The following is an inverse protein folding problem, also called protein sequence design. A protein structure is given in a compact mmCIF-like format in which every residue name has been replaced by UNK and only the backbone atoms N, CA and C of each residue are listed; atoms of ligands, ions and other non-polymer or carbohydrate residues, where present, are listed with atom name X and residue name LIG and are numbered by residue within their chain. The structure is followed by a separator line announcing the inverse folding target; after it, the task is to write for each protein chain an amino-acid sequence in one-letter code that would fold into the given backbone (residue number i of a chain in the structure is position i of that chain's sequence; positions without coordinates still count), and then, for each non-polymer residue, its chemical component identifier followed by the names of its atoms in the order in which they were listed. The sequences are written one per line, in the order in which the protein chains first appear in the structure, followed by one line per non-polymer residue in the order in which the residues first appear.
data_IF_886513332703
#
_entry.id   IF_886513332703
#
_cell.length_a   1.000
_cell.length_b   1.000
_cell.length_c   1.000
_cell.angle_alpha   90.00
_cell.angle_beta   90.00
_cell.angle_gamma   90.00
#
_symmetry.space_group_name_H-M   'P 1'
#
loop_
_entity.id
_entity.type
_entity.pdbx_description
1 polymer ?
#
# COMPACT_ATOMS: atom_id res chain seq x y z
N UNK A 1 17.16 30.73 -22.13
CA UNK A 1 15.99 29.52 -21.34
C UNK A 1 15.52 29.93 -20.51
N UNK A 2 13.97 29.91 -20.58
CA UNK A 2 13.38 30.11 -19.32
C UNK A 2 13.46 29.32 -18.66
N UNK A 3 14.88 29.04 -17.15
CA UNK A 3 14.76 28.00 -16.29
C UNK A 3 13.58 27.53 -15.28
N UNK A 4 13.49 26.32 -15.23
CA UNK A 4 12.23 25.90 -13.78
C UNK A 4 12.16 27.03 -12.98
N UNK A 5 10.53 27.35 -13.33
CA UNK A 5 9.87 28.25 -11.98
C UNK A 5 9.15 27.87 -11.10
N UNK A 6 9.78 28.08 -9.50
CA UNK A 6 8.51 27.66 -8.91
C UNK A 6 7.87 28.63 -8.09
N UNK A 7 6.86 28.13 -7.81
CA UNK A 7 5.95 29.10 -7.45
C UNK A 7 6.38 29.75 -5.79
N UNK A 8 5.71 31.03 -5.92
CA UNK A 8 6.58 31.80 -4.92
C UNK A 8 5.50 31.51 -3.37
N UNK A 9 4.48 30.90 -3.57
CA UNK A 9 3.30 30.38 -2.33
C UNK A 9 3.43 28.87 -2.45
N UNK A 10 3.94 28.44 -1.03
CA UNK A 10 4.05 27.01 -0.32
C UNK A 10 2.71 27.00 0.17
N UNK A 11 1.49 25.80 -0.04
CA UNK A 11 0.63 25.92 0.84
C UNK A 11 0.96 24.61 1.86
N UNK A 12 0.32 24.77 3.12
CA UNK A 12 0.91 24.30 4.01
C UNK A 12 0.04 22.81 4.37
N UNK A 13 -0.23 21.32 4.37
CA UNK A 13 -0.92 20.64 4.53
C UNK A 13 -1.09 20.61 5.93
N UNK A 14 -1.85 20.62 6.69
CA UNK A 14 -2.59 20.33 8.38
C UNK A 14 -2.90 19.08 8.58
N UNK A 15 -1.03 18.45 8.42
CA UNK A 15 -0.74 17.37 9.41
C UNK A 15 0.17 17.34 10.18
N UNK A 16 0.36 15.91 10.83
CA UNK A 16 1.02 16.13 12.25
C UNK A 16 2.90 16.37 12.13
N UNK A 17 3.14 16.26 10.58
CA UNK A 17 4.57 16.99 9.91
C UNK A 17 4.32 18.13 9.10
N UNK A 18 3.54 18.98 8.98
CA UNK A 18 3.20 19.86 8.19
C UNK A 18 3.92 20.32 6.93
N UNK A 19 3.98 19.04 5.97
CA UNK A 19 4.86 19.21 5.03
C UNK A 19 3.70 20.33 3.80
N UNK A 20 5.32 20.88 3.27
CA UNK A 20 5.29 21.96 2.91
C UNK A 20 4.80 21.82 0.86
N UNK A 21 4.05 21.85 0.25
CA UNK A 21 3.39 22.19 -1.21
C UNK A 21 3.59 23.25 -2.08
N UNK A 22 4.60 22.86 -3.23
CA UNK A 22 5.29 23.69 -4.32
C UNK A 22 4.86 22.98 -5.69
N UNK A 23 4.76 23.45 -6.19
CA UNK A 23 4.51 23.06 -7.63
C UNK A 23 5.97 24.24 -8.46
N UNK A 24 6.10 23.52 -9.61
CA UNK A 24 7.06 23.72 -10.25
C UNK A 24 6.99 23.51 -11.58
N UNK A 25 7.30 24.37 -12.83
CA UNK A 25 6.82 24.70 -13.87
C UNK A 25 7.93 24.02 -14.54
N UNK A 26 7.84 22.91 -15.72
CA UNK A 26 9.46 22.65 -15.89
C UNK A 26 9.55 23.10 -17.81
N UNK A 27 10.47 22.82 -17.63
CA UNK A 27 11.10 23.31 -18.73
C UNK A 27 10.64 22.93 -20.64
N UNK A 28 9.04 21.32 -20.79
CA UNK A 28 8.50 21.04 -21.19
C UNK A 28 7.00 21.92 -21.11
N UNK A 29 6.75 22.86 -19.92
CA UNK A 29 5.63 23.31 -19.70
C UNK A 29 4.84 23.06 -19.27
N UNK A 30 5.23 21.88 -18.31
CA UNK A 30 4.31 20.84 -17.53
C UNK A 30 4.06 21.61 -16.10
N UNK A 31 2.97 21.68 -15.56
CA UNK A 31 3.40 21.85 -13.77
C UNK A 31 3.16 20.28 -13.18
N UNK A 32 4.79 20.71 -12.43
CA UNK A 32 5.00 19.32 -11.53
C UNK A 32 5.01 19.50 -10.24
N UNK A 33 3.93 18.55 -9.34
CA UNK A 33 3.55 19.28 -8.34
C UNK A 33 4.57 17.98 -6.44
N UNK A 34 4.95 19.15 -6.16
CA UNK A 34 5.72 18.10 -5.18
C UNK A 34 5.24 18.56 -3.44
N UNK A 35 6.03 17.52 -2.61
CA UNK A 35 5.83 17.93 -1.15
C UNK A 35 6.44 17.35 -0.67
N UNK A 36 7.01 19.41 0.24
CA UNK A 36 8.72 19.17 0.84
C UNK A 36 8.13 18.21 2.51
N UNK A 37 8.54 17.40 2.31
CA UNK A 37 8.41 16.50 3.79
C UNK A 37 9.43 16.78 4.72
N UNK A 38 9.42 17.00 5.56
CA UNK A 38 10.48 17.24 7.02
C UNK A 38 10.65 16.54 8.05
N UNK A 39 11.66 16.68 8.94
CA UNK A 39 11.89 15.44 10.02
C UNK A 39 11.67 14.00 9.12
N UNK A 40 12.00 13.38 8.12
CA UNK A 40 11.42 12.54 7.63
C UNK A 40 12.92 11.73 6.57
N UNK A 41 13.27 10.73 6.54
CA UNK A 41 14.03 10.13 6.25
C UNK A 41 13.60 9.05 4.44
N UNK A 42 13.22 10.14 3.53
CA UNK A 42 12.54 9.23 2.76
C UNK A 42 13.46 8.31 1.90
N UNK A 43 14.66 8.16 2.31
CA UNK A 43 15.32 6.81 1.52
C UNK A 43 15.09 5.51 1.76
N UNK A 44 14.02 5.33 2.69
CA UNK A 44 13.48 4.03 2.25
C UNK A 44 12.34 4.22 1.05
N UNK A 45 11.42 5.10 1.09
CA UNK A 45 10.56 5.26 0.44
C UNK A 45 11.45 5.27 -1.11
N UNK A 46 12.80 5.90 -1.59
CA UNK A 46 12.80 6.16 -2.89
C UNK A 46 13.40 4.51 -3.30
N UNK A 47 13.76 3.82 -2.24
CA UNK A 47 14.59 2.52 -2.66
C UNK A 47 13.16 1.68 -3.17
N UNK A 48 12.31 1.71 -1.74
CA UNK A 48 11.24 1.16 -2.21
C UNK A 48 10.25 1.31 -3.84
N UNK A 49 10.88 2.27 -4.48
CA UNK A 49 10.41 3.34 -6.12
C UNK A 49 11.20 2.45 -6.51
N UNK A 50 12.76 2.16 -6.51
CA UNK A 50 13.15 1.40 -7.54
C UNK A 50 12.83 -0.21 -7.27
N UNK A 51 12.50 -0.66 -6.26
CA UNK A 51 11.85 -2.14 -5.86
C UNK A 51 10.98 -2.51 -7.10
N UNK A 52 10.09 -1.16 -6.83
CA UNK A 52 8.98 -1.52 -7.96
C UNK A 52 8.99 -0.97 -9.32
N UNK A 53 10.21 -0.42 -9.42
CA UNK A 53 10.49 -0.41 -10.87
C UNK A 53 11.14 -1.75 -11.20
N UNK A 54 11.59 -2.23 -10.59
CA UNK A 54 12.33 -3.88 -10.68
C UNK A 54 11.30 -5.15 -11.18
N UNK A 55 9.99 -4.77 -10.08
CA UNK A 55 8.82 -5.55 -10.33
C UNK A 55 8.25 -5.12 -11.91
N UNK A 56 7.98 -3.96 -11.86
CA UNK A 56 7.60 -3.53 -13.33
C UNK A 56 8.12 -4.25 -14.18
N UNK A 57 9.45 -4.21 -14.02
CA UNK A 57 10.21 -4.90 -15.34
C UNK A 57 10.12 -6.55 -15.24
N UNK A 58 9.82 -7.47 -14.40
CA UNK A 58 9.27 -8.45 -14.34
C UNK A 58 8.26 -9.00 -14.90
N UNK A 59 7.05 -8.08 -14.46
CA UNK A 59 5.87 -7.71 -15.00
C UNK A 59 5.67 -7.44 -17.09
N UNK A 60 6.43 -6.71 -17.10
CA UNK A 60 6.37 -6.66 -18.71
C UNK A 60 7.59 -7.49 -19.67
N UNK A 61 7.90 -8.32 -18.63
CA UNK A 61 8.64 -9.83 -19.54
C UNK A 61 7.72 -11.05 -19.11
N UNK A 62 7.03 -10.91 -18.25
CA UNK A 62 5.82 -12.20 -18.76
C UNK A 62 4.68 -12.07 -19.28
N UNK A 63 4.52 -12.68 -20.49
CA UNK A 63 3.02 -12.33 -21.26
C UNK A 63 1.86 -12.34 -20.94
N UNK A 64 2.05 -13.16 -19.77
CA UNK A 64 0.35 -13.00 -19.22
C UNK A 64 0.30 -11.98 -17.67
N UNK A 65 0.68 -11.06 -18.04
CA UNK A 65 0.90 -10.00 -17.04
C UNK A 65 1.15 -8.58 -17.10
N UNK A 66 1.39 -8.50 -18.75
CA UNK A 66 2.03 -7.34 -19.26
C UNK A 66 1.32 -6.08 -19.11
N UNK A 67 -0.16 -6.07 -18.64
CA UNK A 67 -0.62 -5.18 -18.15
C UNK A 67 -0.75 -4.85 -16.72
N UNK A 68 -0.05 -5.36 -16.08
CA UNK A 68 0.41 -5.48 -14.58
C UNK A 68 1.27 -4.27 -14.34
N UNK A 69 0.91 -3.24 -14.05
CA UNK A 69 2.19 -2.00 -13.22
C UNK A 69 1.63 -1.82 -11.83
N UNK A 70 2.59 -1.41 -10.97
CA UNK A 70 2.83 -0.81 -9.65
C UNK A 70 3.08 0.59 -9.95
N UNK A 71 2.34 1.61 -9.84
CA UNK A 71 2.64 3.10 -10.21
C UNK A 71 3.30 3.55 -8.78
N UNK A 72 4.11 4.06 -9.68
CA UNK A 72 5.34 5.26 -9.24
C UNK A 72 5.34 6.73 -9.04
N UNK A 73 5.63 6.75 -7.98
CA UNK A 73 5.98 8.35 -7.55
C UNK A 73 7.33 8.56 -7.80
N UNK A 74 7.86 10.04 -7.94
CA UNK A 74 8.95 10.12 -7.56
C UNK A 74 9.50 10.56 -6.38
N UNK A 75 10.68 10.00 -5.22
CA UNK A 75 11.27 10.49 -4.52
C UNK A 75 11.98 11.04 -4.58
N UNK A 76 12.88 12.26 -3.84
CA UNK A 76 14.11 12.86 -3.70
C UNK A 76 14.47 13.18 -2.25
N UNK A 77 15.43 12.18 -1.83
CA UNK A 77 16.07 12.66 -0.49
C UNK A 77 17.12 14.04 -0.49
N UNK A 78 17.29 15.03 0.07
CA UNK A 78 17.91 16.27 0.10
C UNK A 78 18.73 15.84 0.88
N UNK A 79 17.89 15.35 2.18
CA UNK A 79 19.10 15.38 3.66
C UNK A 79 19.02 14.09 4.45
N UNK A 80 19.40 13.62 5.50
CA UNK A 80 18.74 12.81 5.85
C UNK A 80 17.35 13.14 6.53
N UNK A 81 17.05 13.82 6.65
CA UNK A 81 15.50 14.55 7.50
C UNK A 81 15.13 15.21 6.41
N UNK A 82 14.87 15.44 5.60
CA UNK A 82 13.81 16.57 4.49
C UNK A 82 14.31 16.04 2.76
N UNK A 83 13.22 15.43 2.44
CA UNK A 83 13.27 15.49 0.58
C UNK A 83 12.05 15.47 0.05
N UNK A 84 11.92 15.48 -0.84
CA UNK A 84 10.67 15.88 -2.26
C UNK A 84 9.75 14.78 -2.33
N UNK A 85 8.57 14.67 -1.98
CA UNK A 85 7.78 12.95 -2.81
C UNK A 85 6.93 14.06 -3.96
N UNK A 86 6.84 13.61 -5.14
CA UNK A 86 6.39 14.15 -6.30
C UNK A 86 5.16 13.53 -5.96
N UNK A 87 3.88 14.66 -6.59
CA UNK A 87 2.70 13.93 -6.00
C UNK A 87 2.01 13.84 -7.79
N UNK A 88 1.24 12.58 -7.18
CA UNK A 88 0.47 12.11 -8.25
C UNK A 88 -1.32 12.70 -8.38
N UNK A 89 -0.93 13.05 -10.03
CA UNK A 89 -2.28 14.07 -10.33
C UNK A 89 -3.23 13.22 -10.81
N UNK A 90 -4.62 13.45 -10.01
CA UNK A 90 -5.80 12.59 -10.35
C UNK A 90 -6.02 11.50 -9.46
N UNK A 91 -5.34 11.64 -8.39
CA UNK A 91 -5.25 10.32 -7.47
C UNK A 91 -5.97 11.26 -6.20
N UNK A 92 -6.77 10.43 -5.18
CA UNK A 92 -7.48 10.43 -4.53
C UNK A 92 -7.52 9.90 -3.08
N UNK A 93 -7.28 9.58 -2.43
CA UNK A 93 -7.29 8.97 -0.73
C UNK A 93 -8.60 8.31 -0.70
N UNK A 94 -8.66 6.84 -0.13
CA UNK A 94 -10.08 5.94 -0.38
C UNK A 94 -10.55 6.52 0.56
N UNK A 95 -9.90 6.93 1.95
CA UNK A 95 -11.01 7.57 3.11
C UNK A 95 -11.62 8.92 2.48
N UNK A 96 -11.01 10.03 1.61
CA UNK A 96 -11.17 11.22 1.18
C UNK A 96 -12.58 10.97 0.49
N UNK A 97 -13.01 10.06 -0.45
CA UNK A 97 -13.59 9.40 -1.80
C UNK A 97 -14.89 8.60 -0.51
N UNK A 98 -14.85 7.91 0.18
CA UNK A 98 -15.74 7.43 1.23
C UNK A 98 -16.47 8.63 1.67
N UNK A 99 -15.77 9.55 2.77
CA UNK A 99 -16.28 10.75 3.09
C UNK A 99 -17.19 11.47 2.46
N UNK A 100 -16.52 11.26 1.32
CA UNK A 100 -17.57 12.53 0.40
C UNK A 100 -18.69 11.80 0.17
N UNK A 101 -18.35 10.45 -0.56
CA UNK A 101 -19.53 9.79 -1.14
C UNK A 101 -20.82 9.58 0.21
N UNK A 102 -20.19 9.31 1.30
CA UNK A 102 -21.62 9.16 2.74
C UNK A 102 -22.23 10.12 3.08
N UNK A 103 -21.56 11.63 3.02
CA UNK A 103 -21.66 13.18 3.16
C UNK A 103 -22.98 13.51 2.20
N UNK A 104 -22.82 13.10 0.85
CA UNK A 104 -23.43 12.80 -0.18
C UNK A 104 -24.93 12.39 0.22
N UNK A 105 -24.32 11.18 0.49
CA UNK A 105 -25.81 10.38 0.88
C UNK A 105 -26.31 9.99 2.23
N UNK A 106 -26.20 11.54 3.06
CA UNK A 106 -25.63 11.31 4.47
C UNK A 106 -26.54 9.97 4.81
N UNK A 107 -25.13 9.54 5.24
CA UNK A 107 -25.19 8.06 5.77
C UNK A 107 -23.91 8.38 7.14
N UNK A 108 -24.79 8.32 8.28
CA UNK A 108 -23.64 8.50 9.69
C UNK A 108 -22.70 7.74 9.37
N UNK A 109 -21.37 8.38 10.34
CA UNK A 109 -19.97 7.83 10.24
C UNK A 109 -20.06 7.55 11.92
N UNK A 110 -20.45 7.04 11.96
CA UNK A 110 -20.31 6.04 13.02
C UNK A 110 -18.82 6.14 13.65
N UNK A 111 -18.40 7.01 14.52
CA UNK A 111 -16.79 7.07 14.99
C UNK A 111 -17.05 6.24 16.60
N UNK A 112 -17.32 4.93 16.79
CA UNK A 112 -17.28 4.62 17.49
C UNK A 112 -16.51 4.14 18.76
N UNK A 113 -15.74 4.08 20.06
CA UNK A 113 -15.28 3.61 21.20
C UNK A 113 -15.27 2.22 21.54
N UNK A 114 -14.42 1.69 21.90
CA UNK A 114 -13.93 -0.01 22.41
C UNK A 114 -14.60 -0.45 23.61
N UNK A 115 -15.39 -1.32 23.92
CA UNK A 115 -15.06 -2.72 24.89
C UNK A 115 -15.00 -4.02 24.22
N UNK A 116 -15.87 -4.33 23.26
CA UNK A 116 -16.58 -5.22 22.98
C UNK A 116 -16.22 -5.56 21.07
N UNK A 117 -15.10 -5.40 21.09
CA UNK A 117 -14.45 -4.78 19.51
C UNK A 117 -15.14 -6.44 18.09
N UNK A 118 -15.08 -7.80 18.78
CA UNK A 118 -15.48 -8.44 17.85
C UNK A 118 -17.15 -8.80 17.75
N UNK A 119 -17.70 -8.55 18.74
CA UNK A 119 -19.14 -8.72 18.81
C UNK A 119 -19.77 -7.63 17.97
N UNK A 120 -19.17 -6.31 18.09
CA UNK A 120 -19.43 -5.05 17.32
C UNK A 120 -19.24 -5.48 16.01
N UNK A 121 -18.12 -5.73 15.97
CA UNK A 121 -17.58 -5.63 14.62
C UNK A 121 -18.36 -6.71 13.37
N UNK A 122 -18.77 -7.66 14.04
CA UNK A 122 -20.51 -8.53 13.97
C UNK A 122 -21.24 -7.91 13.28
N UNK A 123 -22.02 -7.23 14.36
CA UNK A 123 -23.04 -6.27 14.38
C UNK A 123 -23.11 -5.57 13.10
N UNK A 124 -21.97 -4.56 13.19
CA UNK A 124 -21.70 -3.25 12.56
C UNK A 124 -21.41 -4.12 10.99
N UNK A 125 -21.22 -5.32 10.99
CA UNK A 125 -20.70 -5.99 9.72
C UNK A 125 -22.61 -6.60 9.07
N UNK A 126 -23.48 -7.18 9.89
CA UNK A 126 -24.61 -7.64 9.47
C UNK A 126 -25.65 -6.43 8.65
N UNK A 127 -25.51 -5.02 9.51
CA UNK A 127 -26.41 -4.09 9.50
C UNK A 127 -25.75 -2.81 8.22
N UNK A 128 -24.39 -3.72 7.50
CA UNK A 128 -24.07 -2.27 6.18
C UNK A 128 -23.56 -3.56 5.69
N UNK A 129 -24.17 -2.82 4.48
CA UNK A 129 -23.68 -3.50 2.95
C UNK A 129 -22.39 -3.35 2.52
N UNK A 130 -21.58 -2.34 3.45
CA UNK A 130 -20.52 -2.03 3.05
C UNK A 130 -20.12 -1.86 1.32
N UNK A 131 -20.67 -1.40 0.52
CA UNK A 131 -20.30 -1.16 -1.00
C UNK A 131 -20.03 0.11 -1.41
N UNK A 132 -20.09 0.96 -0.59
CA UNK A 132 -19.64 2.23 -0.94
C UNK A 132 -18.14 2.22 -1.76
N UNK A 133 -17.72 1.74 -1.98
CA UNK A 133 -16.47 1.29 -2.57
C UNK A 133 -16.60 1.10 -4.10
N UNK A 134 -17.41 -0.03 -4.02
CA UNK A 134 -18.15 -0.42 -5.39
C UNK A 134 -18.85 0.81 -6.40
N UNK A 135 -19.69 1.89 -5.38
CA UNK A 135 -20.36 2.54 -5.89
C UNK A 135 -19.75 3.58 -6.50
N UNK A 136 -18.87 4.03 -5.40
CA UNK A 136 -17.76 5.17 -6.27
C UNK A 136 -17.02 4.45 -7.39
N UNK A 137 -16.94 3.52 -7.33
CA UNK A 137 -15.61 3.11 -8.80
C UNK A 137 -16.78 3.42 -9.85
N UNK A 138 -18.38 2.84 -9.59
CA UNK A 138 -19.11 3.68 -10.62
C UNK A 138 -19.24 4.35 -10.90
N UNK A 139 -19.86 5.24 -9.88
CA UNK A 139 -20.30 6.88 -9.79
C UNK A 139 -18.76 7.60 -10.84
N UNK A 140 -17.15 7.35 -10.44
CA UNK A 140 -16.56 7.94 -11.26
C UNK A 140 -16.14 7.32 -12.76
N UNK A 141 -16.99 6.68 -12.74
CA UNK A 141 -16.88 5.62 -14.51
C UNK A 141 -17.78 6.50 -15.34
N UNK A 142 -17.37 6.98 -16.60
CA UNK A 142 -17.88 7.72 -17.27
C UNK A 142 -18.85 6.29 -18.34
N UNK A 143 -18.57 5.38 -18.32
CA UNK A 143 -19.49 4.41 -19.23
C UNK A 143 -19.65 2.86 -18.42
N UNK A 144 -20.24 1.98 -18.89
CA UNK A 144 -20.15 0.46 -18.50
C UNK A 144 -18.83 -0.11 -18.28
N UNK A 145 -18.08 0.15 -20.14
CA UNK A 145 -17.16 -0.78 -20.21
C UNK A 145 -15.63 -0.20 -19.33
N UNK A 146 -15.97 1.05 -18.98
CA UNK A 146 -14.74 1.99 -18.26
C UNK A 146 -14.47 2.03 -16.96
N UNK A 147 -16.02 0.75 -16.19
CA UNK A 147 -16.24 0.64 -15.00
C UNK A 147 -15.99 -0.42 -14.67
N UNK A 148 -16.10 -1.50 -16.22
CA UNK A 148 -15.66 -2.88 -15.94
C UNK A 148 -14.26 -3.07 -16.02
N UNK A 149 -13.64 -2.37 -16.40
CA UNK A 149 -11.54 -1.77 -16.63
C UNK A 149 -11.35 -1.23 -15.54
N UNK A 150 -12.24 -0.17 -15.24
CA UNK A 150 -11.95 0.29 -13.77
C UNK A 150 -11.98 -0.70 -12.60
N UNK A 151 -12.64 -1.37 -12.29
CA UNK A 151 -13.09 -2.66 -11.39
C UNK A 151 -12.23 -3.48 -11.92
N UNK A 152 -11.30 -3.85 -12.75
CA UNK A 152 -10.67 -4.78 -12.98
C UNK A 152 -9.27 -4.39 -12.83
N UNK A 153 -8.65 -3.21 -12.89
CA UNK A 153 -8.12 -2.56 -12.87
C UNK A 153 -7.30 -2.09 -10.68
N UNK A 154 -8.79 -2.22 -10.52
CA UNK A 154 -8.37 -1.94 -8.68
C UNK A 154 -8.57 -3.73 -8.42
N UNK A 155 -8.82 -4.72 -8.86
CA UNK A 155 -8.95 -6.00 -8.08
C UNK A 155 -7.21 -6.03 -8.21
N UNK A 156 -6.49 -6.09 -9.68
CA UNK A 156 -5.57 -6.55 -10.13
C UNK A 156 -4.53 -5.84 -9.24
N UNK A 157 -4.53 -4.23 -9.41
CA UNK A 157 -3.71 -3.47 -8.49
C UNK A 157 -3.35 -3.61 -6.97
N UNK A 158 -4.90 -4.43 -6.68
CA UNK A 158 -4.76 -4.11 -5.14
C UNK A 158 -4.06 -5.91 -4.89
N UNK A 159 -4.40 -6.80 -5.71
CA UNK A 159 -3.66 -8.16 -5.00
C UNK A 159 -2.01 -8.04 -5.42
N UNK A 160 -1.60 -6.89 -7.03
CA UNK A 160 -0.07 -6.87 -6.78
C UNK A 160 0.32 -6.45 -5.66
N UNK A 161 -0.01 -5.22 -5.23
CA UNK A 161 0.26 -4.56 -3.81
C UNK A 161 0.09 -5.17 -2.63
N UNK A 162 -1.03 -6.31 -2.40
CA UNK A 162 -0.97 -7.28 -1.05
C UNK A 162 0.23 -8.35 -1.32
N UNK A 163 0.48 -8.56 -2.47
CA UNK A 163 1.40 -9.95 -2.07
C UNK A 163 3.26 -9.12 -2.19
N UNK A 164 3.16 -8.10 -2.73
CA UNK A 164 4.42 -7.28 -2.75
C UNK A 164 4.44 -6.45 -0.89
N UNK A 165 3.50 -6.40 -0.72
CA UNK A 165 3.40 -5.27 0.62
C UNK A 165 3.89 -6.61 1.58
N UNK A 166 3.09 -7.53 1.48
CA UNK A 166 3.35 -8.89 2.22
C UNK A 166 4.86 -9.20 2.32
N UNK A 167 5.91 -9.37 1.11
CA UNK A 167 6.79 -9.49 1.19
C UNK A 167 7.81 -8.64 1.82
N UNK A 168 7.45 -7.56 0.94
CA UNK A 168 8.41 -6.38 2.25
C UNK A 168 7.85 -6.25 3.95
N UNK A 169 6.86 -6.77 4.26
CA UNK A 169 6.28 -6.25 5.12
C UNK A 169 6.15 -4.67 5.69
N UNK A 170 5.07 -4.65 4.94
CA UNK A 170 4.39 -3.41 4.69
C UNK A 170 3.23 -2.96 5.68
N UNK A 171 3.77 -2.09 7.13
CA UNK A 171 2.52 -2.42 7.64
C UNK A 171 1.99 -0.75 7.63
N UNK A 172 0.75 -0.12 8.48
CA UNK A 172 0.42 0.97 8.73
C UNK A 172 -0.80 1.53 7.32
N UNK A 173 -1.43 -0.06 6.99
CA UNK A 173 -2.41 0.58 5.79
C UNK A 173 -3.53 0.89 5.96
N UNK A 174 -3.55 1.76 6.96
CA UNK A 174 -5.19 2.43 6.99
C UNK A 174 -5.66 3.53 5.65
N UNK A 175 -6.55 3.70 5.46
CA UNK A 175 -7.57 4.09 3.93
C UNK A 175 -6.70 5.26 3.40
N UNK A 176 -6.31 6.40 4.37
CA UNK A 176 -5.21 7.34 4.08
C UNK A 176 -4.14 7.28 2.98
N UNK A 177 -3.27 6.01 3.65
CA UNK A 177 -1.97 5.68 3.07
C UNK A 177 -2.62 5.32 1.88
N UNK A 178 -4.21 4.59 0.98
CA UNK A 178 -4.21 4.21 -0.39
C UNK A 178 -5.12 5.11 -1.08
N UNK A 179 -4.43 5.34 -1.86
CA UNK A 179 -5.11 6.34 -2.93
C UNK A 179 -5.59 5.33 -4.25
N UNK A 180 -6.62 5.80 -4.72
CA UNK A 180 -7.22 5.37 -6.12
C UNK A 180 -7.19 6.70 -7.22
N UNK A 181 -6.42 5.74 -8.27
CA UNK A 181 -6.21 6.67 -9.70
C UNK A 181 -8.25 7.19 -9.97
N UNK A 182 -8.41 8.87 -10.74
CA UNK A 182 -9.66 8.49 -10.79
C UNK A 182 -9.36 8.32 -12.46
N UNK A 183 -10.56 7.95 -12.96
CA UNK A 183 -10.99 7.20 -13.95
C UNK A 183 -10.69 5.88 -14.41
N UNK A 184 -9.20 5.63 -13.60
CA UNK A 184 -9.02 3.81 -13.71
C UNK A 184 -9.06 3.16 -13.07
N UNK A 185 -8.91 3.74 -11.53
CA UNK A 185 -9.46 3.15 -10.25
C UNK A 185 -8.22 2.12 -9.76
N UNK A 186 -7.04 2.55 -10.44
CA UNK A 186 -6.03 1.60 -9.86
C UNK A 186 -5.49 2.25 -8.30
N UNK A 187 -4.53 1.27 -7.61
CA UNK A 187 -4.56 1.16 -6.30
C UNK A 187 -3.23 1.79 -6.05
N UNK A 188 -2.82 3.05 -5.49
CA UNK A 188 -1.84 3.21 -5.01
C UNK A 188 -1.29 3.26 -3.51
N UNK A 189 -0.17 2.94 -3.03
CA UNK A 189 -0.36 3.15 -1.62
C UNK A 189 0.87 3.89 -1.46
N UNK A 190 1.13 4.74 -0.47
CA UNK A 190 1.63 5.38 -0.13
C UNK A 190 2.69 5.69 1.46
N UNK A 191 3.78 6.37 1.49
CA UNK A 191 3.95 6.44 3.02
C UNK A 191 4.42 5.23 3.72
N UNK A 192 5.63 4.70 3.22
CA UNK A 192 6.78 3.65 3.43
C UNK A 192 7.33 3.63 4.49
N UNK A 193 6.79 4.42 5.49
CA UNK A 193 7.91 4.67 6.33
C UNK A 193 7.95 3.19 7.38
N UNK A 194 6.90 2.26 7.74
CA UNK A 194 6.26 1.31 8.09
C UNK A 194 6.64 0.21 7.57
N UNK A 195 7.67 -0.07 7.23
CA UNK A 195 8.54 -1.60 6.11
C UNK A 195 8.88 -2.73 7.39
N UNK A 196 9.65 -3.45 7.05
CA UNK A 196 9.99 -4.81 7.55
C UNK A 196 9.14 -5.08 9.00
N UNK A 197 8.09 -5.26 8.82
CA UNK A 197 7.03 -5.66 9.77
C UNK A 197 6.82 -5.07 11.48
N UNK A 198 7.66 -3.47 11.24
CA UNK A 198 7.48 -2.75 12.11
C UNK A 198 6.35 -2.83 12.67
N UNK A 199 5.06 -2.41 12.02
CA UNK A 199 3.77 -2.14 12.64
C UNK A 199 3.23 -3.39 13.70
N UNK A 200 3.89 -4.60 13.56
CA UNK A 200 3.34 -6.02 13.59
C UNK A 200 3.86 -6.17 15.08
N UNK A 201 5.44 -5.45 15.21
CA UNK A 201 6.18 -5.16 16.42
C UNK A 201 5.86 -4.00 17.74
N UNK A 202 4.79 -3.16 17.48
CA UNK A 202 4.56 -2.17 17.99
C UNK A 202 3.60 -3.01 19.27
N UNK A 203 4.23 -1.97 20.24
CA UNK A 203 3.92 -2.34 21.83
C UNK A 203 1.88 -2.13 22.14
N UNK A 204 1.62 -1.47 21.39
CA UNK A 204 0.07 -0.25 21.11
C UNK A 204 0.09 -0.51 19.32
N UNK A 205 -1.67 -1.16 19.11
CA UNK A 205 -1.93 -0.97 17.82
C UNK A 205 -1.17 -2.13 17.29
N UNK A 206 -0.69 -2.88 17.59
CA UNK A 206 -0.08 -4.06 16.30
C UNK A 206 -0.62 -4.40 15.54
N UNK A 207 -0.18 -4.44 14.01
CA UNK A 207 -1.28 -5.09 13.13
C UNK A 207 -1.11 -6.07 12.97
N UNK A 208 -2.40 -7.16 12.82
CA UNK A 208 -2.34 -8.65 12.62
C UNK A 208 -2.49 -9.32 11.55
N UNK A 209 -2.41 -7.84 10.39
CA UNK A 209 -3.19 -8.38 9.27
C UNK A 209 -1.87 -8.50 8.11
N UNK A 210 -1.43 -9.44 6.91
CA UNK A 210 -0.54 -9.37 6.45
C UNK A 210 -0.22 -8.29 5.01
N UNK A 211 -1.75 -8.09 4.79
CA UNK A 211 -2.23 -6.84 3.82
C UNK A 211 -3.09 -6.54 4.30
N UNK A 212 -3.86 -4.68 4.05
CA UNK A 212 -5.42 -4.89 4.18
C UNK A 212 -6.59 -5.42 3.10
N UNK A 213 -7.08 -6.56 3.54
CA UNK A 213 -8.49 -7.00 2.67
C UNK A 213 -9.52 -6.63 3.45
N UNK A 214 -10.37 -5.59 3.34
CA UNK A 214 -11.87 -5.56 4.09
C UNK A 214 -12.44 -5.64 3.35
N UNK A 215 -13.65 -5.98 4.11
CA UNK A 215 -14.86 -6.13 3.53
C UNK A 215 -15.67 -5.46 2.21
N UNK A 216 -14.90 -3.86 2.45
CA UNK A 216 -15.48 -3.27 1.42
C UNK A 216 -14.78 -3.01 0.09
N UNK A 217 -13.35 -3.78 0.37
CA UNK A 217 -12.03 -3.87 -0.46
C UNK A 217 -13.05 -5.15 -1.11
N UNK A 218 -13.41 -5.96 -1.01
CA UNK A 218 -13.67 -7.70 -1.60
C UNK A 218 -15.03 -7.36 -2.13
N UNK A 219 -15.99 -6.38 -1.41
CA UNK A 219 -17.46 -6.23 -2.55
C UNK A 219 -17.00 -4.95 -3.16
N UNK A 220 -16.03 -4.80 -3.30
CA UNK A 220 -15.72 -3.84 -4.85
C UNK A 220 -15.12 -4.44 -5.44
N UNK A 221 -14.27 -5.69 -6.05
CA UNK A 221 -14.02 -6.58 -6.38
C UNK A 221 -14.94 -7.67 -7.42
N UNK A 222 -15.86 -7.61 -6.46
CA UNK A 222 -17.58 -7.88 -7.48
C UNK A 222 -17.14 -9.63 -8.04
N UNK A 223 -15.95 -10.50 -7.43
CA UNK A 223 -16.41 -11.91 -8.18
C UNK A 223 -17.63 -12.51 -7.17
N UNK A 224 -18.64 -13.35 -7.73
CA UNK A 224 -19.73 -14.10 -6.56
C UNK A 224 -19.09 -15.27 -5.99
N UNK A 225 -17.43 -14.89 -5.72
CA UNK A 225 -16.90 -15.82 -4.94
C UNK A 225 -15.65 -14.77 -3.66
N UNK A 226 -15.99 -13.28 -3.90
CA UNK A 226 -15.08 -12.77 -3.28
C UNK A 226 -13.61 -12.34 -3.36
N UNK A 227 -13.11 -12.21 -2.94
CA UNK A 227 -11.58 -12.89 -2.62
C UNK A 227 -11.38 -13.97 -3.55
N UNK A 228 -12.05 -15.13 -3.87
CA UNK A 228 -11.96 -16.21 -4.63
C UNK A 228 -12.28 -15.48 -6.12
N UNK A 229 -11.27 -15.63 -7.05
CA UNK A 229 -11.36 -15.24 -8.26
C UNK A 229 -10.10 -14.54 -8.97
N UNK A 230 -10.12 -13.38 -9.42
CA UNK A 230 -9.61 -12.63 -10.22
C UNK A 230 -8.07 -12.36 -8.90
N UNK A 231 -8.59 -11.90 -8.25
CA UNK A 231 -8.05 -11.15 -6.64
C UNK A 231 -7.32 -12.43 -6.57
N UNK A 232 -7.35 -13.84 -6.39
CA UNK A 232 -6.29 -14.98 -5.58
C UNK A 232 -5.72 -15.32 -6.94
N UNK A 233 -6.15 -15.12 -8.06
CA UNK A 233 -5.13 -15.81 -9.52
C UNK A 233 -4.20 -14.50 -9.96
N UNK A 234 -4.30 -13.41 -9.10
CA UNK A 234 -3.86 -12.05 -9.88
C UNK A 234 -2.21 -12.73 -8.47
N UNK A 235 -2.94 -13.36 -7.59
CA UNK A 235 -1.95 -12.66 -6.30
C UNK A 235 -1.14 -14.08 -6.56
N UNK A 236 -2.08 -15.21 -6.68
CA UNK A 236 -0.78 -16.74 -6.73
C UNK A 236 0.42 -16.29 -8.14
N UNK A 237 -0.17 -15.21 -9.68
CA UNK A 237 1.10 -14.80 -10.20
C UNK A 237 1.86 -14.14 -9.96
N UNK A 238 1.77 -13.61 -8.76
CA UNK A 238 2.29 -12.23 -8.52
C UNK A 238 3.33 -12.98 -7.60
N UNK A 239 3.03 -13.56 -6.88
CA UNK A 239 3.55 -14.54 -5.88
C UNK A 239 4.78 -15.77 -6.76
N UNK A 240 4.60 -15.87 -7.41
CA UNK A 240 5.01 -17.11 -8.17
C UNK A 240 6.04 -16.21 -9.16
N UNK A 241 5.63 -14.74 -9.50
CA UNK A 241 7.07 -14.28 -10.25
C UNK A 241 7.58 -13.70 -9.22
N UNK A 242 7.83 -13.15 -7.89
CA UNK A 242 8.39 -13.11 -6.97
C UNK A 242 9.23 -14.01 -6.41
N UNK A 243 8.85 -15.05 -6.43
CA UNK A 243 9.87 -16.45 -5.82
C UNK A 243 10.37 -17.10 -6.84
N UNK A 244 9.96 -17.00 -8.22
CA UNK A 244 11.22 -16.63 -9.21
C UNK A 244 12.43 -16.29 -9.42
N UNK A 245 12.35 -15.12 -9.37
CA UNK A 245 12.96 -13.37 -9.13
C UNK A 245 13.29 -13.52 -7.73
N UNK A 246 13.73 -14.37 -6.85
CA UNK A 246 14.22 -14.00 -5.43
C UNK A 246 15.03 -13.64 -5.33
N UNK A 247 16.47 -14.07 -6.14
CA UNK A 247 17.84 -13.39 -6.17
C UNK A 247 17.80 -11.92 -6.54
N UNK A 248 17.36 -11.77 -7.38
CA UNK A 248 17.08 -10.23 -8.13
C UNK A 248 16.66 -9.43 -6.97
N UNK A 249 15.25 -9.48 -6.35
CA UNK A 249 15.08 -8.77 -5.14
C UNK A 249 15.56 -8.98 -3.76
N UNK A 250 16.15 -10.01 -3.75
CA UNK A 250 17.00 -10.02 -2.47
C UNK A 250 18.60 -9.12 -2.49
N UNK A 251 18.93 -9.45 -3.87
CA UNK A 251 20.29 -8.93 -4.02
C UNK A 251 19.80 -6.95 -3.58
N UNK A 252 18.70 -6.45 -4.60
CA UNK A 252 18.67 -4.82 -4.13
C UNK A 252 18.01 -5.44 -2.44
N UNK A 253 17.24 -5.85 -1.64
CA UNK A 253 17.13 -5.42 -0.37
C UNK A 253 18.48 -5.80 0.66
N UNK A 254 19.10 -6.58 0.27
CA UNK A 254 20.80 -6.89 0.94
C UNK A 254 21.78 -5.54 0.40
N UNK A 255 21.74 -4.58 -0.64
CA UNK A 255 22.15 -3.40 -0.73
C UNK A 255 22.00 -2.25 -0.03
N UNK A 256 20.28 -2.41 0.22
CA UNK A 256 19.45 -1.58 1.39
C UNK A 256 20.37 -1.63 2.55
N UNK A 257 20.25 -2.74 3.37
CA UNK A 257 20.76 -2.92 4.52
C UNK A 257 21.58 -2.91 4.83
N UNK A 258 23.09 -2.92 3.78
CA UNK A 258 24.22 -2.85 3.72
C UNK A 258 24.84 -1.12 3.56
N UNK A 259 23.92 -0.59 3.40
CA UNK A 259 23.77 0.88 2.66
C UNK A 259 24.46 1.67 4.13
N UNK A 260 25.50 2.10 4.08
CA UNK A 260 26.13 2.98 5.31
C UNK A 260 25.68 4.21 5.72
N UNK A 261 24.90 5.01 4.66
CA UNK A 261 24.12 5.82 5.03
C UNK A 261 23.07 5.85 5.02
N UNK A 262 22.19 4.60 4.67
CA UNK A 262 20.72 4.56 5.11
C UNK A 262 20.79 3.87 6.61
N UNK A 263 21.59 3.83 7.42
CA UNK A 263 21.25 3.47 8.85
C UNK A 263 22.01 4.34 9.74
N UNK A 264 21.74 5.67 10.36
CA UNK A 264 22.20 5.71 11.55
C UNK A 264 23.06 6.10 12.54
N UNK A 265 22.88 7.06 14.08
CA UNK A 265 23.80 7.79 14.41
C UNK A 265 24.70 6.37 14.91
N UNK A 266 26.36 6.51 15.27
CA UNK A 266 27.09 5.66 15.47
C UNK A 266 26.91 4.75 16.59
N UNK A 267 26.20 4.99 17.31
CA UNK A 267 25.37 3.56 18.54
C UNK A 267 24.15 2.70 18.24
N UNK A 268 23.57 2.76 16.77
CA UNK A 268 22.63 2.36 16.62
C UNK A 268 23.05 1.13 15.44
N UNK A 269 24.44 1.27 15.14
CA UNK A 269 24.67 0.55 13.81
C UNK A 269 24.90 -0.82 13.57
N UNK A 270 25.19 -1.60 14.73
CA UNK A 270 24.91 -2.81 15.29
C UNK A 270 23.81 -3.09 15.57
N UNK A 271 22.81 -2.34 15.97
CA UNK A 271 21.66 -3.05 16.86
C UNK A 271 20.79 -3.28 15.08
N UNK A 272 20.75 -2.14 14.39
CA UNK A 272 20.11 -2.23 12.94
C UNK A 272 20.84 -3.11 11.77
N UNK A 273 22.30 -3.60 11.95
CA UNK A 273 22.42 -4.79 11.32
C UNK A 273 21.96 -5.90 11.52
N UNK A 274 22.59 -6.24 12.92
CA UNK A 274 21.31 -7.62 13.72
C UNK A 274 19.72 -7.68 13.57
N UNK A 275 19.22 -6.31 13.56
CA UNK A 275 17.69 -6.22 12.84
C UNK A 275 17.64 -5.83 11.24
N UNK A 276 18.18 -5.74 10.37
CA UNK A 276 18.08 -5.65 8.88
C UNK A 276 18.34 -6.60 8.92
N UNK A 277 19.62 -7.83 8.97
CA UNK A 277 20.00 -9.16 8.77
C UNK A 277 18.16 -9.81 9.15
N UNK A 278 17.86 -9.75 9.99
CA UNK A 278 16.99 -11.01 10.51
C UNK A 278 15.28 -10.26 9.47
N UNK A 279 15.43 -8.96 9.44
CA UNK A 279 13.96 -8.70 8.69
C UNK A 279 14.17 -9.28 7.01
N UNK A 280 15.64 -9.27 6.48
CA UNK A 280 15.95 -9.89 5.30
C UNK A 280 15.94 -11.52 5.20
N UNK A 281 16.19 -11.66 6.45
CA UNK A 281 16.13 -13.64 6.37
C UNK A 281 14.50 -14.02 6.15
N UNK A 282 14.03 -13.07 7.06
CA UNK A 282 12.04 -13.39 6.94
C UNK A 282 11.80 -13.20 5.72
N UNK A 283 12.67 -12.16 4.68
CA UNK A 283 11.72 -11.92 3.62
C UNK A 283 12.52 -12.84 3.01
N UNK A 284 13.57 -13.49 2.84
CA UNK A 284 13.85 -14.43 2.33
C UNK A 284 12.85 -15.90 2.55
N UNK A 285 12.75 -15.99 3.89
CA UNK A 285 11.83 -17.54 3.58
C UNK A 285 10.52 -16.95 3.53
N UNK A 286 10.00 -15.72 3.70
CA UNK A 286 8.33 -15.91 2.78
C UNK A 286 8.75 -16.01 1.31
N UNK A 287 9.93 -16.07 0.57
CA UNK A 287 10.44 -16.20 -1.14
C UNK A 287 10.43 -17.46 -1.04
N UNK A 288 11.33 -18.02 -0.36
CA UNK A 288 11.13 -19.60 -0.14
C UNK A 288 10.28 -20.12 0.00
N UNK A 289 8.87 -19.89 0.41
CA UNK A 289 7.42 -20.24 0.88
C UNK A 289 7.39 -20.83 2.54
N UNK A 290 7.86 -20.30 2.86
CA UNK A 290 8.08 -20.63 4.76
C UNK A 290 8.10 -19.41 5.57
N UNK A 291 6.52 -19.62 5.90
CA UNK A 291 6.15 -18.63 6.69
C UNK A 291 6.38 -18.95 7.98
N UNK A 292 6.11 -20.38 8.34
CA UNK A 292 5.46 -21.08 9.67
C UNK A 292 7.13 -22.12 9.80
N UNK A 293 8.31 -21.78 11.15
CA UNK A 293 9.42 -22.31 10.89
C UNK A 293 8.85 -24.08 10.71
N UNK A 294 9.65 -24.91 9.63
CA UNK A 294 9.58 -25.99 9.32
C UNK A 294 8.48 -26.56 7.87
N UNK A 295 7.66 -26.03 7.81
CA UNK A 295 6.73 -25.97 6.58
C UNK A 295 6.99 -24.95 5.51
N UNK A 296 7.08 -25.65 4.34
CA UNK A 296 6.78 -25.57 3.33
C UNK A 296 5.26 -25.41 2.53
N UNK A 297 5.29 -23.93 2.40
CA UNK A 297 3.86 -24.04 1.22
C UNK A 297 3.91 -23.61 -0.06
N UNK A 298 3.46 -24.45 -0.45
CA UNK A 298 3.35 -23.97 -2.64
C UNK A 298 2.89 -22.29 -2.71
N UNK A 299 2.87 -21.94 -3.47
CA UNK A 299 2.53 -20.86 -3.93
C UNK A 299 1.13 -20.06 -3.56
N UNK A 300 0.09 -21.43 -4.20
CA UNK A 300 -1.34 -21.46 -3.96
C UNK A 300 -1.54 -21.17 -2.41
N UNK A 301 -0.66 -21.98 -1.61
CA UNK A 301 -1.14 -22.49 -0.15
C UNK A 301 -0.86 -21.17 0.67
N UNK A 302 0.30 -21.00 0.51
CA UNK A 302 1.11 -19.64 1.16
C UNK A 302 -0.16 -18.35 0.98
N UNK A 303 -0.66 -18.25 -0.56
CA UNK A 303 -1.75 -17.40 -1.25
C UNK A 303 -3.13 -17.23 -0.09
N UNK A 304 -3.57 -18.28 -0.49
CA UNK A 304 -4.93 -19.16 0.29
C UNK A 304 -4.78 -18.84 2.05
N UNK A 305 -3.46 -19.26 2.67
CA UNK A 305 -3.28 -18.99 3.89
C UNK A 305 -3.28 -17.49 4.46
N UNK A 306 -2.38 -16.28 3.03
CA UNK A 306 -2.72 -15.16 3.33
C UNK A 306 -4.12 -14.41 3.58
N UNK A 307 -5.05 -14.52 2.28
CA UNK A 307 -6.14 -14.01 2.22
C UNK A 307 -6.67 -14.49 3.46
N UNK A 308 -6.72 -15.82 3.75
CA UNK A 308 -7.62 -16.04 5.53
C UNK A 308 -7.51 -15.34 6.38
N UNK A 309 -5.89 -15.37 6.68
CA UNK A 309 -5.11 -14.45 7.91
C UNK A 309 -5.84 -13.18 7.13
N UNK A 310 -5.80 -11.61 6.58
CA UNK A 310 -6.30 -10.66 5.95
C UNK A 310 -8.09 -10.73 6.11
N UNK A 311 -8.48 -11.31 5.70
CA UNK A 311 -10.05 -11.92 5.84
C UNK A 311 -10.79 -12.25 7.56
N UNK A 312 -9.61 -12.41 8.10
CA UNK A 312 -9.99 -13.06 9.50
C UNK A 312 -10.78 -11.82 10.34
N UNK A 313 -11.83 -11.93 11.44
CA UNK A 313 -12.84 -11.33 11.57
C UNK A 313 -11.88 -10.87 13.01
N UNK A 314 -11.16 -12.15 13.54
CA UNK A 314 -10.52 -11.44 14.76
C UNK A 314 -9.03 -10.74 14.69
N UNK A 315 -8.78 -10.35 13.58
CA UNK A 315 -7.04 -10.09 13.23
C UNK A 315 -7.87 -8.55 12.57
N UNK A 316 -8.81 -8.77 11.96
CA UNK A 316 -9.74 -6.83 11.64
C UNK A 316 -10.17 -6.44 12.84
N UNK A 317 -10.48 -7.14 13.84
CA UNK A 317 -11.30 -6.47 14.65
C UNK A 317 -10.59 -5.98 15.83
N UNK A 318 -9.03 -6.67 15.83
CA UNK A 318 -8.10 -5.83 16.90
C UNK A 318 -7.45 -4.77 16.20
N UNK A 319 -7.09 -4.37 15.10
CA UNK A 319 -7.01 -3.37 14.54
C UNK A 319 -7.63 -2.25 15.43
N UNK A 320 -6.61 -1.23 15.43
CA UNK A 320 -6.68 0.27 16.03
C UNK A 320 -8.20 1.15 15.35
N UNK A 321 -8.75 1.94 15.74
CA UNK A 321 -9.85 2.63 14.99
C UNK A 321 -9.45 3.49 13.82
N UNK A 322 -8.50 3.91 13.75
CA UNK A 322 -8.13 4.58 13.21
C UNK A 322 -7.37 4.05 11.70
N UNK A 323 -7.32 2.82 11.76
CA UNK A 323 -7.31 1.79 10.52
C UNK A 323 -8.20 1.45 10.17
N UNK A 324 -10.08 1.65 10.80
CA UNK A 324 -11.03 1.59 10.21
C UNK A 324 -11.45 -0.03 9.88
N UNK A 325 -11.29 -0.82 10.30
CA UNK A 325 -11.47 -2.35 9.78
C UNK A 325 -12.74 -2.67 9.12
N UNK A 326 -13.98 -1.75 9.63
CA UNK A 326 -14.89 -1.88 9.13
C UNK A 326 -15.52 -1.61 7.72
N UNK A 327 -14.58 -0.81 6.88
CA UNK A 327 -14.59 -0.15 6.26
C UNK A 327 -13.56 -0.95 4.77
#
# INVERSE_FOLDING_TARGET
MPGTIFDKLFHVFPSKQRPRFFQALGNDGLWYYFLLKGKEDLRLDERIMQLFKLINSLFEGNNTMQNLTIRRYPVIPLSPIVGLVGMLNNHETIVKSVREYRQDHHIEINDESNEQRLEMFNDICSQTAARDLYDIIWLNSESTDNWFDSRRNFTRSSAVMSMVGHIIGLGDRHLSNILLERGSSRVVHIDFGDCFEQAMNRVESAEHVPFRLTRMMINAFCDIGGAKGAFEVTCEQTMQLLRNNKDGIMAMLEAFVLDPLAGWSEANRQLIKSQGEDSISKIERKLKGFEIDGEFFSTKEQVNNLIQKATSCENLSNQYLGWRPFW
#
